data_IF_331729012930
#
_entry.id   IF_331729012930
#
_cell.length_a   1.000
_cell.length_b   1.000
_cell.length_c   1.000
_cell.angle_alpha   90.00
_cell.angle_beta   90.00
_cell.angle_gamma   90.00
#
_symmetry.space_group_name_H-M   'P 1'
#
loop_
_entity.id
_entity.type
_entity.pdbx_description
1 polymer ?
#
# COMPACT_ATOMS: atom_id res chain seq x y z
N UNK A 1 -6.64 -6.44 -8.64
CA UNK A 1 -7.24 -4.94 -8.26
C UNK A 1 -8.93 -5.28 -8.67
N UNK A 2 -9.90 -5.21 -7.68
CA UNK A 2 -11.39 -4.93 -8.07
C UNK A 2 -11.87 -3.50 -7.82
N UNK A 3 -12.59 -3.19 -7.78
CA UNK A 3 -13.49 -1.27 -7.80
C UNK A 3 -14.77 -1.92 -8.34
N UNK A 4 -15.57 -1.31 -7.56
CA UNK A 4 -17.34 -1.55 -7.75
C UNK A 4 -17.71 -0.11 -8.44
N UNK A 5 -16.84 0.67 -8.78
CA UNK A 5 -17.25 1.76 -9.78
C UNK A 5 -16.64 1.46 -10.88
N UNK A 6 -17.67 2.00 -12.07
CA UNK A 6 -17.76 1.07 -13.46
C UNK A 6 -16.64 2.34 -14.27
N UNK A 7 -16.55 3.29 -13.79
CA UNK A 7 -15.90 4.44 -14.28
C UNK A 7 -14.40 4.17 -13.68
N UNK A 8 -14.12 3.47 -12.74
CA UNK A 8 -12.79 3.43 -12.38
C UNK A 8 -11.73 2.86 -13.51
N UNK A 9 -10.81 3.69 -13.64
CA UNK A 9 -10.25 2.93 -15.04
C UNK A 9 -8.86 2.10 -14.51
N UNK A 10 -9.25 0.60 -15.42
CA UNK A 10 -8.17 -0.40 -14.59
C UNK A 10 -7.11 -0.27 -15.57
N UNK A 11 -7.20 0.24 -16.47
CA UNK A 11 -6.01 0.34 -17.52
C UNK A 11 -4.79 0.23 -17.31
N UNK A 12 -4.78 1.47 -16.76
CA UNK A 12 -3.20 2.19 -15.91
C UNK A 12 -2.19 1.07 -15.03
N UNK A 13 -3.32 0.30 -13.96
CA UNK A 13 -3.00 -0.22 -13.35
C UNK A 13 -2.09 -1.53 -13.82
N UNK A 14 -2.85 -1.96 -14.09
CA UNK A 14 -2.83 -3.02 -15.58
C UNK A 14 -1.75 -3.03 -16.72
N UNK A 15 -1.36 -1.88 -16.96
CA UNK A 15 -0.43 -1.31 -18.05
C UNK A 15 1.42 -1.35 -16.89
N UNK A 16 1.04 -0.62 -15.41
CA UNK A 16 2.05 -0.41 -14.83
C UNK A 16 1.80 -0.06 -13.35
N UNK A 17 1.77 -1.11 -12.83
CA UNK A 17 1.46 -1.22 -11.01
C UNK A 17 2.11 -0.08 -10.42
N UNK A 18 3.58 0.52 -10.89
CA UNK A 18 3.71 1.75 -10.28
C UNK A 18 2.94 3.09 -10.32
N UNK A 19 1.27 2.73 -10.89
CA UNK A 19 0.53 3.76 -11.04
C UNK A 19 0.44 3.71 -9.66
N UNK A 20 -0.26 3.22 -8.83
CA UNK A 20 -0.88 2.53 -7.56
C UNK A 20 0.22 2.28 -6.24
N UNK A 21 1.21 1.64 -6.79
CA UNK A 21 2.20 1.35 -5.50
C UNK A 21 3.23 1.62 -6.11
N UNK A 22 4.50 3.09 -6.39
CA UNK A 22 5.15 3.27 -6.88
C UNK A 22 6.43 2.32 -6.10
N UNK A 23 6.88 1.14 -6.41
CA UNK A 23 7.95 -0.03 -5.89
C UNK A 23 9.08 0.07 -6.42
N UNK A 24 8.90 0.43 -7.58
CA UNK A 24 10.56 0.91 -8.36
C UNK A 24 10.62 2.14 -8.02
N UNK A 25 10.01 3.22 -8.12
CA UNK A 25 10.31 4.33 -6.77
C UNK A 25 10.85 4.17 -5.34
N UNK A 26 10.49 3.39 -4.95
CA UNK A 26 10.66 2.48 -3.41
C UNK A 26 12.35 2.26 -3.18
N UNK A 27 12.13 1.27 -4.53
CA UNK A 27 13.71 0.40 -4.55
C UNK A 27 14.87 1.26 -5.19
N UNK A 28 14.35 2.43 -5.86
CA UNK A 28 15.42 3.57 -6.33
C UNK A 28 16.25 3.91 -4.96
N UNK A 29 14.79 4.62 -4.22
CA UNK A 29 15.30 5.20 -2.69
C UNK A 29 16.24 4.24 -1.49
N UNK A 30 15.37 3.20 -1.63
CA UNK A 30 16.62 1.88 -1.25
C UNK A 30 17.88 2.00 -1.35
N UNK A 31 18.15 2.11 -2.98
CA UNK A 31 19.53 1.36 -3.62
C UNK A 31 20.27 2.99 -3.24
N UNK A 32 19.62 4.07 -3.35
CA UNK A 32 19.99 5.61 -3.11
C UNK A 32 20.60 5.49 -1.48
N UNK A 33 20.26 4.63 -0.88
CA UNK A 33 20.63 4.84 0.48
C UNK A 33 19.53 6.13 1.75
N UNK A 34 18.24 6.74 0.72
CA UNK A 34 17.69 7.54 1.15
C UNK A 34 16.71 6.97 2.05
N UNK A 35 16.07 5.32 2.23
CA UNK A 35 15.47 4.53 3.39
C UNK A 35 16.42 3.19 3.40
N UNK A 36 16.06 2.75 4.36
CA UNK A 36 16.68 1.62 4.92
C UNK A 36 16.67 0.42 3.78
N UNK A 37 14.79 -0.30 3.53
CA UNK A 37 14.52 -0.92 3.17
C UNK A 37 13.36 -0.87 2.86
N UNK A 38 12.46 -1.31 1.67
CA UNK A 38 11.25 -1.85 1.78
C UNK A 38 10.90 -2.70 2.45
N UNK A 39 9.29 -2.67 3.07
CA UNK A 39 8.58 -3.87 3.89
C UNK A 39 8.24 -5.24 2.81
N UNK A 40 8.40 -6.48 2.80
CA UNK A 40 7.78 -7.27 2.45
C UNK A 40 6.67 -7.51 1.63
N UNK A 41 5.87 -7.16 2.67
CA UNK A 41 4.56 -7.26 2.80
C UNK A 41 3.72 -5.80 2.78
N UNK A 42 2.87 -6.33 1.81
CA UNK A 42 1.87 -4.62 1.32
C UNK A 42 0.68 -4.94 1.72
N UNK A 43 -0.28 -3.98 2.36
CA UNK A 43 -1.63 -4.07 2.32
C UNK A 43 -2.68 -3.46 1.92
N UNK A 44 -4.00 -3.61 1.75
CA UNK A 44 -5.14 -3.20 0.67
C UNK A 44 -5.88 -2.93 1.77
N UNK A 45 -6.96 -1.34 2.06
CA UNK A 45 -8.17 -1.69 2.61
C UNK A 45 -9.20 -1.17 1.49
N UNK A 46 -10.56 -1.98 1.91
CA UNK A 46 -11.85 -1.41 0.71
C UNK A 46 -11.88 -0.08 0.98
N UNK A 47 -11.68 1.25 0.71
CA UNK A 47 -12.05 2.21 0.91
C UNK A 47 -13.47 2.75 0.45
N UNK A 48 -14.53 2.17 0.28
CA UNK A 48 -16.05 2.01 0.78
C UNK A 48 -16.53 1.42 1.42
N UNK A 49 -15.74 0.44 2.65
CA UNK A 49 -16.30 0.48 3.63
C UNK A 49 -15.95 0.97 4.76
N UNK A 50 -17.06 1.08 6.19
CA UNK A 50 -17.23 1.94 6.96
C UNK A 50 -15.29 1.73 8.31
N UNK A 51 -14.32 2.91 8.09
CA UNK A 51 -13.62 2.45 8.70
C UNK A 51 -13.69 2.05 10.27
N UNK A 52 -14.63 2.56 10.98
CA UNK A 52 -14.86 1.78 12.43
C UNK A 52 -14.85 0.46 12.27
N UNK A 53 -15.34 -0.25 11.47
CA UNK A 53 -15.38 -1.47 11.02
C UNK A 53 -14.05 -2.47 10.38
N UNK A 54 -13.24 -1.44 10.18
CA UNK A 54 -11.92 -1.68 9.97
C UNK A 54 -11.00 -1.17 10.60
N UNK A 55 -11.03 -1.26 12.02
CA UNK A 55 -10.46 -0.87 12.82
C UNK A 55 -9.44 -1.52 13.23
N UNK A 56 -10.47 -3.26 13.89
CA UNK A 56 -9.71 -4.47 14.08
C UNK A 56 -8.57 -4.70 13.12
N UNK A 57 -9.12 -5.23 11.81
CA UNK A 57 -7.79 -5.20 10.90
C UNK A 57 -6.98 -4.57 10.94
N UNK A 58 -6.91 -2.74 10.77
CA UNK A 58 -5.56 -1.98 11.01
C UNK A 58 -4.86 -1.72 12.08
N UNK A 59 -5.29 -2.58 12.94
CA UNK A 59 -4.50 -2.66 14.65
C UNK A 59 -3.66 -4.37 14.47
N UNK A 60 -4.22 -5.27 13.61
CA UNK A 60 -3.52 -6.30 13.05
C UNK A 60 -2.47 -5.95 12.11
N UNK A 61 -2.44 -5.47 11.51
CA UNK A 61 -2.16 -5.15 9.92
C UNK A 61 -0.98 -4.21 10.95
N UNK A 62 -1.18 -3.27 11.63
CA UNK A 62 -0.04 -2.60 11.94
C UNK A 62 1.07 -3.56 12.95
N UNK A 63 0.19 -4.31 13.94
CA UNK A 63 0.93 -5.13 15.05
C UNK A 63 2.35 -6.02 13.72
N UNK A 64 1.94 -6.31 12.70
CA UNK A 64 3.08 -7.09 11.46
C UNK A 64 3.95 -5.97 11.58
N UNK A 65 3.50 -4.73 10.92
CA UNK A 65 4.10 -3.64 10.17
C UNK A 65 5.61 -3.58 11.38
N UNK A 66 4.99 -3.05 12.82
CA UNK A 66 5.78 -3.15 13.93
C UNK A 66 6.80 -4.57 14.20
N UNK A 67 6.54 -6.09 14.04
CA UNK A 67 7.40 -6.81 13.88
C UNK A 67 8.24 -6.84 12.93
N UNK A 68 7.76 -6.46 12.00
CA UNK A 68 8.67 -6.30 10.78
C UNK A 68 9.78 -5.08 10.71
N UNK A 69 9.25 -4.25 12.13
CA UNK A 69 11.03 -3.34 12.20
C UNK A 69 10.00 -2.09 11.28
N UNK A 70 8.98 -1.96 10.70
CA UNK A 70 8.54 -1.00 9.71
C UNK A 70 8.26 0.37 10.53
N UNK A 71 9.04 1.17 10.34
CA UNK A 71 8.78 2.83 10.81
C UNK A 71 8.12 3.61 10.00
N UNK A 72 7.58 3.40 9.28
CA UNK A 72 7.01 4.65 8.28
C UNK A 72 5.98 4.00 6.97
N UNK A 73 5.32 4.40 7.23
CA UNK A 73 4.04 3.91 6.44
C UNK A 73 3.85 4.85 4.51
N UNK A 74 3.92 4.47 3.73
CA UNK A 74 3.29 5.32 2.81
C UNK A 74 1.78 4.86 2.30
N UNK A 75 1.04 6.00 2.57
CA UNK A 75 -0.69 5.78 2.58
C UNK A 75 -0.98 6.02 0.89
N UNK A 76 -1.46 5.45 -0.07
CA UNK A 76 -1.32 5.68 -0.90
C UNK A 76 -3.11 5.75 -1.13
N UNK A 77 -3.77 6.47 -1.37
CA UNK A 77 -5.44 6.88 -1.58
C UNK A 77 -5.34 6.42 -2.88
N UNK A 78 -6.64 5.10 -3.43
CA UNK A 78 -7.18 4.59 -4.34
C UNK A 78 -8.47 4.72 -4.54
#
# INVERSE_FOLDING_TARGET
>A
MTHVAVEFDRSAWQQDLNVIIPLDRLEEMAQNDEIGSIADEHYSFMGAADPVTMEKSAREVAGKMKQEGVNTVFLIPI
#
